data_IF_268074937044
#
_entry.id   IF_268074937044
#
_cell.length_a   1.000
_cell.length_b   1.000
_cell.length_c   1.000
_cell.angle_alpha   90.00
_cell.angle_beta   90.00
_cell.angle_gamma   90.00
#
_symmetry.space_group_name_H-M   'P 1'
#
loop_
_entity.id
_entity.type
_entity.pdbx_description
1 polymer ?
#
# COMPACT_ATOMS: atom_id res chain seq x y z
N UNK A 1 47.13 -34.00 -18.08
CA UNK A 1 46.04 -34.16 -16.93
C UNK A 1 44.90 -33.73 -17.51
N UNK A 2 44.03 -34.12 -17.97
CA UNK A 2 42.33 -33.85 -18.77
C UNK A 2 41.66 -33.58 -17.01
N UNK A 3 41.02 -32.61 -17.13
CA UNK A 3 40.04 -32.25 -15.66
C UNK A 3 39.06 -32.60 -16.16
N UNK A 4 38.46 -33.88 -15.04
CA UNK A 4 36.91 -34.46 -15.54
C UNK A 4 35.87 -33.59 -15.22
N UNK A 5 35.13 -32.75 -16.03
CA UNK A 5 33.51 -32.01 -14.96
C UNK A 5 32.76 -33.27 -14.92
N UNK A 6 32.78 -33.11 -13.83
CA UNK A 6 31.43 -33.90 -12.90
C UNK A 6 30.21 -33.12 -13.40
N UNK A 7 29.00 -34.37 -14.09
CA UNK A 7 28.09 -33.92 -14.58
C UNK A 7 27.06 -33.04 -13.82
N UNK A 8 26.16 -32.25 -14.16
CA UNK A 8 25.48 -31.99 -13.51
C UNK A 8 24.20 -32.64 -12.76
N UNK A 9 23.92 -32.18 -11.82
CA UNK A 9 22.84 -32.86 -11.14
C UNK A 9 21.58 -33.24 -11.76
N UNK A 10 21.00 -34.50 -11.70
CA UNK A 10 19.78 -34.92 -12.61
C UNK A 10 18.79 -33.95 -11.97
N UNK A 11 18.07 -32.49 -13.16
CA UNK A 11 16.74 -31.82 -12.76
C UNK A 11 15.46 -32.86 -12.77
N UNK A 12 15.45 -33.31 -11.42
CA UNK A 12 13.97 -34.05 -10.81
C UNK A 12 12.96 -32.72 -11.36
N UNK A 13 12.65 -34.10 -12.61
CA UNK A 13 11.07 -33.09 -13.18
C UNK A 13 10.04 -33.10 -11.95
N UNK A 14 10.15 -32.18 -11.25
CA UNK A 14 9.00 -31.90 -10.23
C UNK A 14 7.55 -32.16 -10.58
N UNK A 15 6.66 -32.84 -9.97
CA UNK A 15 5.61 -32.96 -10.81
C UNK A 15 4.65 -31.86 -10.20
N UNK A 16 3.86 -31.52 -11.56
CA UNK A 16 3.16 -30.77 -11.63
C UNK A 16 2.49 -29.87 -10.00
N UNK A 17 2.45 -29.02 -9.21
CA UNK A 17 1.67 -28.64 -8.48
C UNK A 17 -0.23 -28.95 -8.65
N UNK A 18 -1.54 -29.58 -8.03
CA UNK A 18 -2.48 -30.01 -8.41
C UNK A 18 -3.40 -28.31 -7.78
N UNK A 19 -2.48 -27.27 -6.80
CA UNK A 19 -3.19 -26.15 -6.50
C UNK A 19 -2.24 -25.30 -7.32
N UNK A 20 -2.90 -23.83 -7.88
CA UNK A 20 -2.01 -22.75 -8.36
C UNK A 20 -2.17 -21.71 -7.46
N UNK A 21 -1.18 -20.63 -7.74
CA UNK A 21 -1.38 -19.56 -6.62
C UNK A 21 -1.70 -18.23 -8.00
N UNK A 22 -2.39 -17.66 -7.58
CA UNK A 22 -3.01 -16.46 -8.63
C UNK A 22 -2.83 -15.45 -7.10
N UNK A 23 -1.93 -14.37 -7.75
CA UNK A 23 -1.98 -13.04 -6.81
C UNK A 23 -2.16 -11.81 -7.96
N UNK A 24 -3.39 -10.81 -7.42
CA UNK A 24 -3.23 -9.91 -8.15
C UNK A 24 -3.38 -8.39 -6.99
N UNK A 25 -2.91 -7.58 -7.79
CA UNK A 25 -3.21 -6.22 -6.51
C UNK A 25 -4.22 -5.73 -6.59
N UNK A 26 -5.12 -5.63 -5.56
CA UNK A 26 -6.41 -5.02 -5.68
C UNK A 26 -6.08 -3.08 -5.58
N UNK A 27 -6.21 -2.67 -6.76
CA UNK A 27 -6.11 -1.45 -7.54
C UNK A 27 -7.33 -0.71 -7.30
N UNK A 28 -7.34 0.59 -6.81
CA UNK A 28 -8.54 1.23 -7.02
C UNK A 28 -9.09 1.33 -8.63
N UNK A 29 -10.63 1.65 -8.30
CA UNK A 29 -10.97 2.15 -9.62
C UNK A 29 -11.36 3.68 -9.82
N UNK A 30 -10.80 4.06 -11.10
CA UNK A 30 -11.16 5.39 -11.01
C UNK A 30 -12.26 5.84 -12.25
N UNK A 31 -12.71 7.26 -12.04
CA UNK A 31 -13.24 7.80 -13.20
C UNK A 31 -12.91 7.42 -14.58
N UNK A 32 -13.39 7.11 -15.49
CA UNK A 32 -12.97 6.78 -16.83
C UNK A 32 -13.41 8.56 -17.82
N UNK A 33 -11.88 8.84 -17.78
CA UNK A 33 -12.03 10.44 -19.06
C UNK A 33 -12.42 10.08 -20.27
N UNK A 34 -13.03 11.13 -20.78
CA UNK A 34 -13.40 11.46 -21.98
C UNK A 34 -13.69 12.20 -22.63
N UNK A 35 -12.84 12.42 -23.70
CA UNK A 35 -12.45 13.85 -24.89
C UNK A 35 -14.03 13.73 -25.39
N UNK A 36 -15.40 14.51 -24.93
CA UNK A 36 -16.19 15.35 -25.84
C UNK A 36 -15.82 16.37 -26.38
N UNK A 37 -16.23 15.74 -27.87
CA UNK A 37 -16.38 16.87 -29.01
C UNK A 37 -17.14 17.87 -28.60
N UNK A 38 -16.86 19.27 -28.56
CA UNK A 38 -18.07 20.55 -28.94
C UNK A 38 -19.36 19.90 -29.56
N UNK A 39 -20.38 20.65 -29.45
CA UNK A 39 -21.64 20.43 -29.43
C UNK A 39 -21.53 20.71 -31.05
N UNK A 40 -21.29 19.58 -31.82
CA UNK A 40 -21.34 19.27 -33.25
C UNK A 40 -23.39 19.24 -33.91
N UNK A 41 -23.46 19.65 -34.89
CA UNK A 41 -24.95 18.69 -35.82
C UNK A 41 -24.81 17.58 -36.24
N UNK A 42 -24.05 16.69 -35.91
CA UNK A 42 -23.90 15.32 -35.92
C UNK A 42 -23.74 14.82 -34.93
N UNK A 43 -24.89 14.83 -34.19
CA UNK A 43 -25.07 13.58 -33.07
C UNK A 43 -24.21 11.83 -32.82
N UNK A 44 -23.95 11.19 -34.10
CA UNK A 44 -23.06 10.46 -34.28
C UNK A 44 -21.76 10.63 -33.89
N UNK A 45 -21.08 11.40 -34.37
CA UNK A 45 -19.60 11.96 -34.34
C UNK A 45 -19.28 12.21 -32.48
N UNK A 46 -20.58 13.08 -31.84
CA UNK A 46 -20.53 13.56 -30.33
C UNK A 46 -20.64 11.62 -29.64
N UNK A 47 -21.19 10.97 -30.27
CA UNK A 47 -21.40 9.84 -29.33
C UNK A 47 -20.24 8.98 -29.09
N UNK A 48 -19.72 8.77 -30.26
CA UNK A 48 -18.68 8.01 -30.59
C UNK A 48 -17.36 8.85 -30.06
N UNK A 49 -17.28 9.88 -29.68
CA UNK A 49 -16.00 10.67 -28.80
C UNK A 49 -16.33 10.42 -27.06
N UNK A 50 -16.92 9.72 -26.35
CA UNK A 50 -17.47 8.92 -25.53
C UNK A 50 -16.77 7.99 -25.10
N UNK A 51 -16.41 7.93 -23.97
CA UNK A 51 -15.60 6.34 -23.32
C UNK A 51 -16.77 4.81 -23.42
N UNK A 52 -18.30 5.44 -23.33
CA UNK A 52 -18.72 4.67 -23.57
C UNK A 52 -20.16 5.21 -24.54
N UNK A 53 -20.35 4.26 -25.78
CA UNK A 53 -21.78 4.72 -26.23
C UNK A 53 -23.13 4.67 -25.76
N UNK A 54 -23.45 5.70 -24.97
CA UNK A 54 -24.78 6.09 -24.30
C UNK A 54 -26.11 6.70 -25.26
N UNK A 55 -27.07 5.54 -25.81
CA UNK A 55 -28.02 5.94 -27.15
C UNK A 55 -29.02 6.85 -26.43
N UNK A 56 -28.91 7.70 -25.29
CA UNK A 56 -29.95 8.71 -24.72
C UNK A 56 -29.29 9.59 -23.22
N UNK A 57 -29.50 10.71 -23.82
CA UNK A 57 -29.84 11.66 -22.58
C UNK A 57 -28.84 12.30 -22.12
N UNK A 58 -28.49 13.84 -21.99
CA UNK A 58 -27.67 14.81 -21.42
C UNK A 58 -26.63 14.48 -21.35
N UNK A 59 -25.74 14.28 -22.05
CA UNK A 59 -23.79 14.48 -21.84
C UNK A 59 -23.84 15.89 -21.43
N UNK A 60 -23.01 16.60 -20.39
CA UNK A 60 -22.96 18.42 -20.26
C UNK A 60 -21.63 18.54 -20.79
N UNK A 61 -20.85 17.65 -21.68
CA UNK A 61 -19.91 17.78 -22.57
C UNK A 61 -18.81 18.02 -21.01
N UNK A 62 -18.89 17.01 -19.71
CA UNK A 62 -17.82 17.02 -19.26
C UNK A 62 -16.77 15.79 -19.18
N UNK A 63 -15.56 16.14 -19.23
CA UNK A 63 -14.66 15.49 -19.03
C UNK A 63 -14.25 14.04 -18.46
N UNK A 64 -15.01 13.54 -16.95
CA UNK A 64 -15.22 12.43 -16.56
C UNK A 64 -16.65 11.95 -17.09
N UNK A 65 -16.73 10.06 -17.41
CA UNK A 65 -17.21 9.50 -17.97
C UNK A 65 -18.23 9.13 -16.38
N UNK A 66 -19.10 8.72 -16.00
CA UNK A 66 -19.72 7.75 -14.93
C UNK A 66 -19.48 6.54 -14.59
N UNK A 67 -18.50 6.27 -15.87
CA UNK A 67 -18.00 4.66 -15.40
C UNK A 67 -16.52 4.52 -15.15
N UNK A 68 -16.48 3.58 -14.10
CA UNK A 68 -15.60 3.20 -13.20
C UNK A 68 -14.43 2.09 -14.31
N UNK A 69 -13.30 3.02 -14.01
CA UNK A 69 -12.01 1.60 -14.81
C UNK A 69 -10.95 1.61 -13.98
N UNK A 70 -10.39 0.31 -13.99
CA UNK A 70 -9.40 0.07 -12.97
C UNK A 70 -7.86 0.48 -13.79
N UNK A 71 -6.57 0.38 -13.10
CA UNK A 71 -5.52 1.00 -13.99
C UNK A 71 -5.14 -0.22 -15.03
N UNK A 72 -4.90 0.42 -15.93
CA UNK A 72 -4.39 -0.64 -17.41
C UNK A 72 -3.26 -1.40 -16.82
N UNK A 73 -2.32 -1.18 -15.80
CA UNK A 73 -0.91 -1.71 -15.52
C UNK A 73 -1.23 -1.71 -14.15
N UNK A 74 0.12 -2.32 -13.36
CA UNK A 74 0.28 -2.55 -11.70
C UNK A 74 0.22 -1.19 -11.71
N UNK A 75 0.97 0.01 -12.38
CA UNK A 75 0.84 1.14 -11.75
C UNK A 75 2.35 1.43 -10.52
N UNK A 76 2.12 2.54 -9.93
CA UNK A 76 3.39 2.70 -8.53
C UNK A 76 2.60 2.53 -7.67
N UNK A 77 3.76 1.86 -6.64
CA UNK A 77 3.40 1.65 -5.06
C UNK A 77 4.14 3.21 -4.60
N UNK A 78 3.47 3.51 -3.33
CA UNK A 78 3.77 4.91 -2.88
C UNK A 78 3.82 4.30 -1.32
N UNK A 79 5.12 5.36 -0.62
CA UNK A 79 5.14 5.51 0.63
C UNK A 79 4.36 6.14 1.04
N UNK A 80 4.22 5.61 2.45
CA UNK A 80 2.69 5.87 2.98
C UNK A 80 1.61 5.98 2.72
N UNK A 81 1.46 4.84 1.77
CA UNK A 81 0.25 4.09 0.98
C UNK A 81 0.08 2.95 1.50
N UNK A 82 -0.96 2.86 1.64
CA UNK A 82 -1.49 0.63 1.87
C UNK A 82 -1.44 -0.48 0.60
N UNK A 83 -0.28 -1.07 -0.19
CA UNK A 83 -0.44 -1.33 -0.56
C UNK A 83 -1.81 -3.17 -0.07
N UNK A 84 -2.03 -3.07 -1.73
CA UNK A 84 -2.98 -4.48 -1.14
C UNK A 84 -3.30 -5.17 -2.19
N UNK A 85 -3.52 -6.87 -1.67
CA UNK A 85 -2.86 -7.60 -2.76
C UNK A 85 -4.09 -9.00 -2.52
N UNK A 86 -4.32 -9.52 -3.55
CA UNK A 86 -5.58 -10.77 -3.26
C UNK A 86 -4.67 -12.13 -3.39
N UNK A 87 -4.26 -12.75 -3.08
CA UNK A 87 -3.57 -14.21 -2.96
C UNK A 87 -5.01 -15.40 -3.07
N UNK A 88 -5.21 -16.01 -4.20
CA UNK A 88 -5.75 -16.92 -4.40
C UNK A 88 -5.16 -18.62 -4.65
N UNK A 89 -5.32 -19.57 -4.04
CA UNK A 89 -4.86 -20.65 -4.19
C UNK A 89 -6.11 -21.18 -5.05
N UNK A 90 -6.27 -22.02 -6.13
CA UNK A 90 -7.24 -22.57 -6.92
C UNK A 90 -6.81 -24.48 -6.52
N UNK A 91 -7.56 -24.63 -6.72
CA UNK A 91 -8.19 -25.85 -6.83
C UNK A 91 -8.49 -26.73 -8.58
N UNK A 92 -6.76 -26.98 -8.76
CA UNK A 92 -6.65 -27.13 -10.83
C UNK A 92 -7.38 -28.78 -10.65
N UNK A 93 -7.90 -29.23 -10.24
CA UNK A 93 -8.54 -30.66 -9.96
C UNK A 93 -9.94 -30.49 -10.96
N UNK A 94 -10.18 -30.91 -12.11
CA UNK A 94 -11.17 -30.89 -12.83
C UNK A 94 -12.42 -31.91 -12.10
N UNK A 95 -13.44 -31.31 -12.30
CA UNK A 95 -14.73 -32.33 -11.59
C UNK A 95 -14.86 -33.35 -12.89
N UNK A 96 -14.58 -34.91 -12.19
CA UNK A 96 -14.84 -35.88 -12.94
C UNK A 96 -13.54 -36.27 -13.80
N UNK A 97 -13.04 -36.13 -12.25
CA UNK A 97 -11.09 -36.66 -13.11
C UNK A 97 -11.64 -38.21 -12.40
N UNK A 98 -10.90 -38.94 -12.89
CA UNK A 98 -10.67 -40.59 -12.93
C UNK A 98 -9.58 -40.97 -11.78
N UNK A 99 -8.36 -39.22 -11.16
CA UNK A 99 -7.95 -39.88 -10.54
C UNK A 99 -8.54 -39.42 -8.78
N UNK A 100 -8.98 -40.16 -7.97
CA UNK A 100 -9.63 -39.80 -6.82
C UNK A 100 -8.52 -39.00 -6.23
N UNK A 101 -7.93 -37.76 -6.22
CA UNK A 101 -7.25 -36.77 -5.88
C UNK A 101 -8.05 -36.01 -5.16
N UNK A 102 -7.92 -35.83 -3.64
CA UNK A 102 -8.29 -34.96 -3.05
C UNK A 102 -7.55 -33.61 -2.74
N UNK A 103 -7.72 -32.62 -2.41
CA UNK A 103 -7.17 -31.68 -1.82
C UNK A 103 -7.82 -31.10 -0.42
N UNK A 104 -6.60 -31.36 0.12
CA UNK A 104 -7.11 -31.02 2.10
C UNK A 104 -5.76 -29.70 2.27
N UNK A 105 -6.22 -29.34 3.54
CA UNK A 105 -5.47 -28.55 4.60
C UNK A 105 -5.15 -27.61 3.80
N UNK A 106 -5.25 -26.73 2.96
CA UNK A 106 -4.61 -25.57 1.60
C UNK A 106 -4.30 -24.23 3.10
N UNK A 107 -2.93 -23.99 2.94
CA UNK A 107 -2.58 -23.11 4.12
C UNK A 107 -1.83 -21.88 2.98
N UNK A 108 -2.51 -20.53 2.84
CA UNK A 108 -1.44 -19.75 2.75
C UNK A 108 -0.24 -19.00 3.55
N UNK A 109 1.14 -18.38 3.23
CA UNK A 109 1.43 -17.77 4.64
C UNK A 109 2.18 -16.60 3.22
N UNK A 110 2.00 -15.42 3.82
CA UNK A 110 2.43 -14.50 3.01
C UNK A 110 4.08 -13.37 3.90
N UNK A 111 4.73 -13.19 3.24
CA UNK A 111 5.66 -12.05 3.85
C UNK A 111 6.15 -11.50 2.87
N UNK A 112 6.69 -10.30 3.85
CA UNK A 112 6.82 -9.10 2.88
C UNK A 112 8.67 -8.59 3.06
N UNK A 113 9.49 -8.72 2.05
CA UNK A 113 11.29 -8.37 2.28
C UNK A 113 10.97 -7.05 1.61
N UNK A 114 11.01 -5.90 2.28
CA UNK A 114 11.68 -4.55 2.83
C UNK A 114 13.13 -4.10 1.90
N UNK A 115 13.43 -3.06 1.51
CA UNK A 115 14.90 -2.96 0.97
C UNK A 115 15.77 -2.41 1.99
N UNK A 116 15.62 -2.20 3.05
CA UNK A 116 16.20 -2.07 3.87
C UNK A 116 16.21 -3.18 5.28
N UNK A 117 15.01 -3.92 5.12
CA UNK A 117 15.32 -4.84 6.02
C UNK A 117 15.61 -6.02 5.61
N UNK A 118 16.73 -6.77 6.47
CA UNK A 118 17.94 -8.34 6.40
C UNK A 118 16.80 -9.27 6.46
N UNK A 119 15.30 -9.04 7.10
CA UNK A 119 14.54 -10.60 7.39
C UNK A 119 13.09 -9.82 7.07
N UNK A 120 12.37 -11.17 6.08
CA UNK A 120 11.16 -11.03 5.81
C UNK A 120 10.28 -10.64 7.15
N UNK A 121 8.85 -10.07 6.96
CA UNK A 121 7.95 -9.87 8.04
C UNK A 121 6.90 -10.65 7.46
N UNK A 122 6.37 -11.19 8.31
CA UNK A 122 5.19 -12.44 8.44
C UNK A 122 3.71 -11.28 7.95
N UNK A 123 2.88 -11.43 7.03
CA UNK A 123 1.66 -10.89 7.23
C UNK A 123 0.03 -11.48 7.30
N UNK A 124 -0.76 -10.57 7.89
CA UNK A 124 -1.57 -10.93 8.84
C UNK A 124 -2.55 -10.78 7.31
N UNK A 125 -3.32 -12.33 7.04
CA UNK A 125 -4.23 -12.28 6.17
C UNK A 125 -5.36 -12.51 6.56
N UNK A 126 -6.27 -11.16 5.79
CA UNK A 126 -7.91 -11.32 5.89
C UNK A 126 -8.44 -12.29 4.96
N UNK A 127 -9.63 -13.05 5.87
CA UNK A 127 -10.32 -13.95 4.89
C UNK A 127 -11.16 -12.91 3.64
N UNK A 128 -11.09 -13.35 2.60
CA UNK A 128 -12.07 -12.71 1.53
C UNK A 128 -13.39 -12.99 2.19
N UNK A 129 -14.30 -12.22 2.23
CA UNK A 129 -15.91 -12.72 2.38
C UNK A 129 -16.42 -13.49 1.13
N UNK A 130 -15.90 -15.04 1.53
CA UNK A 130 -17.00 -16.24 0.85
C UNK A 130 -17.35 -16.50 2.15
N UNK A 131 -19.07 -16.64 2.60
CA UNK A 131 -19.96 -16.86 3.27
C UNK A 131 -19.39 -18.66 3.46
N UNK A 132 -18.75 -18.93 5.16
CA UNK A 132 -18.72 -20.05 5.87
C UNK A 132 -19.01 -19.72 6.81
N UNK A 133 -20.20 -19.97 7.54
CA UNK A 133 -20.78 -19.56 8.65
C UNK A 133 -20.01 -20.90 9.35
N UNK A 134 -19.41 -20.33 9.92
CA UNK A 134 -18.54 -21.40 10.91
C UNK A 134 -19.19 -20.99 12.51
N UNK A 135 -20.16 -21.66 12.96
CA UNK A 135 -20.70 -21.59 14.24
C UNK A 135 -19.22 -21.09 15.50
N UNK A 136 -19.48 -20.30 16.39
CA UNK A 136 -18.52 -20.35 17.60
C UNK A 136 -18.50 -21.37 18.03
N UNK A 137 -17.35 -21.92 18.29
CA UNK A 137 -16.94 -22.42 19.46
C UNK A 137 -15.19 -23.19 19.42
N UNK A 138 -14.61 -22.78 20.58
CA UNK A 138 -13.41 -23.34 20.51
C UNK A 138 -11.94 -22.74 20.41
N UNK A 139 -11.01 -21.98 20.95
CA UNK A 139 -9.88 -22.26 20.57
C UNK A 139 -9.19 -23.53 20.93
N UNK A 140 -8.42 -23.53 19.75
CA UNK A 140 -7.06 -24.40 20.16
C UNK A 140 -6.24 -24.18 18.64
N UNK A 141 -4.98 -24.04 19.29
CA UNK A 141 -4.06 -23.91 18.05
C UNK A 141 -3.41 -25.17 17.49
N UNK A 142 -4.24 -25.92 16.55
CA UNK A 142 -4.18 -26.01 15.48
C UNK A 142 -3.89 -25.63 13.73
N UNK A 143 -3.05 -25.69 13.09
CA UNK A 143 -3.03 -25.12 11.79
C UNK A 143 -4.17 -25.85 10.81
N UNK A 144 -5.24 -25.58 11.06
CA UNK A 144 -6.76 -26.39 10.19
C UNK A 144 -6.64 -25.42 9.35
N UNK A 145 -6.03 -25.80 7.80
CA UNK A 145 -6.07 -25.28 6.61
C UNK A 145 -7.24 -25.97 5.73
N UNK A 146 -8.18 -25.25 4.61
CA UNK A 146 -9.05 -25.15 4.69
C UNK A 146 -9.28 -26.55 3.47
N UNK A 147 -10.28 -27.53 3.04
CA UNK A 147 -10.10 -27.88 2.39
C UNK A 147 -10.82 -28.03 1.32
N UNK A 148 -10.55 -28.08 -0.45
CA UNK A 148 -10.96 -27.76 -1.38
C UNK A 148 -11.71 -28.59 -2.35
N UNK A 149 -12.66 -28.45 -2.48
CA UNK A 149 -13.45 -29.40 -3.58
C UNK A 149 -12.67 -28.75 -4.75
N UNK A 150 -12.88 -30.05 -6.06
CA UNK A 150 -12.45 -29.42 -7.24
C UNK A 150 -12.86 -28.37 -8.01
N UNK A 151 -11.95 -27.28 -8.58
CA UNK A 151 -12.46 -25.90 -9.02
C UNK A 151 -12.80 -25.15 -7.99
N UNK A 152 -12.53 -25.45 -6.61
CA UNK A 152 -12.94 -23.87 -5.57
C UNK A 152 -11.83 -23.33 -5.25
N UNK A 153 -11.67 -22.21 -4.83
CA UNK A 153 -10.11 -21.38 -4.48
C UNK A 153 -10.35 -21.06 -3.30
N UNK A 154 -9.15 -21.04 -2.39
CA UNK A 154 -8.88 -20.34 -1.07
C UNK A 154 -8.47 -18.67 -1.34
N UNK A 155 -9.41 -17.46 -1.27
CA UNK A 155 -8.52 -16.53 -1.18
C UNK A 155 -8.73 -15.85 -0.33
N UNK A 156 -7.25 -15.28 0.19
CA UNK A 156 -7.28 -13.98 1.17
C UNK A 156 -6.93 -12.92 0.85
N UNK A 157 -6.90 -12.04 1.85
CA UNK A 157 -6.22 -10.75 1.25
C UNK A 157 -5.42 -10.10 2.34
N UNK A 158 -4.18 -9.28 1.40
CA UNK A 158 -3.13 -8.72 2.20
C UNK A 158 -3.14 -7.58 2.05
N UNK A 159 -3.17 -6.93 3.26
CA UNK A 159 -2.58 -5.28 3.46
C UNK A 159 -1.16 -4.79 3.83
N UNK A 160 -0.26 -4.15 3.57
CA UNK A 160 0.66 -3.54 4.31
C UNK A 160 0.73 -2.16 3.80
N UNK A 161 1.04 -1.51 5.01
CA UNK A 161 1.74 -0.11 5.05
C UNK A 161 3.05 0.12 4.20
N UNK A 162 3.28 1.00 3.24
CA UNK A 162 4.47 1.03 2.58
C UNK A 162 5.37 2.33 3.62
N UNK A 163 6.48 1.91 3.81
CA UNK A 163 7.41 2.65 5.03
C UNK A 163 8.51 2.96 3.99
N UNK A 164 8.66 2.24 3.35
CA UNK A 164 10.60 2.62 2.72
C UNK A 164 10.09 2.51 1.56
N UNK A 165 10.89 3.15 0.54
CA UNK A 165 10.89 3.47 -1.10
C UNK A 165 12.07 2.62 -1.42
N UNK A 166 11.96 1.37 -2.58
CA UNK A 166 12.87 0.96 -3.38
C UNK A 166 11.88 -0.78 -4.11
N UNK A 167 12.99 -1.57 -3.62
CA UNK A 167 12.42 -2.90 -4.49
C UNK A 167 11.67 -3.68 -2.61
N UNK A 168 10.57 -3.90 -2.90
CA UNK A 168 9.96 -4.95 -2.34
C UNK A 168 9.45 -6.38 -2.29
N UNK A 169 9.58 -6.93 -2.21
CA UNK A 169 9.50 -8.76 -2.49
C UNK A 169 8.42 -9.13 -1.82
N UNK A 170 7.00 -9.13 -1.95
CA UNK A 170 6.34 -10.20 -1.56
C UNK A 170 6.18 -11.73 -1.84
N UNK A 171 6.38 -12.75 -0.75
CA UNK A 171 6.69 -13.72 -0.98
C UNK A 171 5.31 -14.60 -0.27
N UNK A 172 5.07 -15.38 -1.21
CA UNK A 172 3.61 -16.64 -0.67
C UNK A 172 4.22 -17.86 -0.35
N UNK A 173 3.91 -18.85 -0.22
CA UNK A 173 4.20 -19.97 0.36
C UNK A 173 2.76 -20.54 0.26
N UNK A 174 2.30 -21.57 -0.24
CA UNK A 174 1.07 -22.48 -0.23
C UNK A 174 1.55 -23.96 0.66
N UNK A 175 0.59 -24.46 1.28
CA UNK A 175 1.38 -25.42 1.63
C UNK A 175 -0.13 -26.41 1.89
N UNK A 176 -0.21 -27.20 1.01
CA UNK A 176 -1.48 -28.41 1.10
C UNK A 176 -1.14 -30.18 0.78
N UNK A 177 -2.26 -30.64 1.21
CA UNK A 177 -2.29 -32.38 1.54
C UNK A 177 -2.98 -32.72 0.14
N UNK A 178 -2.57 -33.63 -1.11
CA UNK A 178 -2.55 -34.50 -2.14
C UNK A 178 -2.89 -35.54 -1.36
N UNK A 179 -4.71 -36.01 -0.90
CA UNK A 179 -4.67 -36.95 -0.60
C UNK A 179 -5.24 -38.00 -1.68
N UNK A 180 -4.70 -39.18 -1.93
CA UNK A 180 -5.18 -40.49 -2.97
C UNK A 180 -5.71 -41.43 -1.99
N UNK A 181 -6.64 -42.40 -2.75
CA UNK A 181 -7.63 -43.76 -2.12
C UNK A 181 -6.36 -44.16 -0.85
N UNK A 182 -5.33 -44.28 -1.14
CA UNK A 182 -4.60 -45.10 -0.27
C UNK A 182 -3.34 -44.74 0.49
N UNK A 183 -2.79 -43.11 0.31
CA UNK A 183 -1.80 -42.29 0.55
C UNK A 183 -1.83 -41.11 0.62
N UNK A 184 -1.68 -40.30 1.37
CA UNK A 184 -1.99 -38.69 1.46
C UNK A 184 0.09 -38.30 1.70
N UNK A 185 -0.04 -37.00 0.76
CA UNK A 185 1.11 -36.25 0.25
C UNK A 185 0.93 -34.95 0.41
N UNK A 186 1.95 -34.31 1.83
CA UNK A 186 1.93 -32.58 1.86
C UNK A 186 2.63 -32.01 0.84
N UNK A 187 2.33 -31.09 0.23
CA UNK A 187 3.31 -30.30 -0.74
C UNK A 187 2.99 -28.90 -0.60
N UNK A 188 4.20 -28.49 -1.01
CA UNK A 188 4.48 -26.85 -0.67
C UNK A 188 4.66 -26.51 -2.09
N UNK A 189 4.75 -25.20 -2.00
CA UNK A 189 5.37 -24.39 -3.23
C UNK A 189 5.72 -22.98 -2.58
N UNK A 190 6.68 -22.05 -3.30
CA UNK A 190 6.85 -20.36 -2.98
C UNK A 190 7.05 -20.12 -4.00
N UNK A 191 5.96 -18.76 -4.22
CA UNK A 191 6.37 -17.59 -5.25
C UNK A 191 7.06 -16.30 -4.40
N UNK A 192 7.92 -16.02 -5.66
CA UNK A 192 8.41 -14.50 -5.07
C UNK A 192 7.91 -13.16 -6.36
N UNK A 193 7.08 -12.02 -5.73
CA UNK A 193 6.86 -10.87 -6.38
C UNK A 193 7.35 -9.85 -6.37
N UNK A 194 8.05 -9.92 -7.24
CA UNK A 194 8.99 -8.15 -6.61
C UNK A 194 8.31 -7.05 -7.08
N UNK A 195 8.13 -5.57 -6.35
CA UNK A 195 7.75 -4.73 -6.76
C UNK A 195 8.48 -3.30 -6.60
N UNK A 196 8.30 -1.75 -7.23
CA UNK A 196 9.02 -0.83 -6.37
C UNK A 196 8.13 0.19 -6.07
N UNK A 197 8.49 0.30 -5.01
CA UNK A 197 7.72 1.47 -4.22
C UNK A 197 8.54 3.09 -4.29
N UNK A 198 8.13 3.86 -4.92
CA UNK A 198 8.44 5.49 -4.53
C UNK A 198 8.08 6.31 -3.59
N UNK A 199 8.29 7.07 -3.22
CA UNK A 199 7.69 8.49 -2.40
C UNK A 199 6.87 9.02 -3.23
N UNK A 200 5.88 9.26 -2.26
CA UNK A 200 5.00 9.73 -2.61
C UNK A 200 4.99 11.93 -2.61
N UNK A 201 4.96 11.36 -1.15
CA UNK A 201 5.54 13.05 -0.40
C UNK A 201 7.13 13.07 -0.01
N UNK A 202 8.03 14.10 -0.11
CA UNK A 202 9.01 13.89 -0.01
C UNK A 202 8.94 15.25 1.20
N UNK A 203 9.63 15.33 2.42
CA UNK A 203 9.88 15.88 3.20
C UNK A 203 11.33 16.90 3.34
N UNK A 204 11.52 17.84 3.33
CA UNK A 204 13.04 18.87 3.73
C UNK A 204 12.88 19.62 4.74
N UNK A 205 13.22 19.24 6.05
CA UNK A 205 13.04 20.53 7.29
C UNK A 205 14.01 21.18 7.59
N UNK A 206 14.07 22.21 7.99
CA UNK A 206 15.55 23.08 8.50
C UNK A 206 14.83 23.54 10.18
N UNK A 207 15.93 23.31 10.94
CA UNK A 207 15.19 24.15 12.08
C UNK A 207 16.40 25.02 12.15
N UNK A 208 15.78 26.17 12.89
CA UNK A 208 16.73 27.37 13.23
C UNK A 208 16.54 28.48 14.56
N UNK A 209 17.30 28.23 15.52
CA UNK A 209 17.04 29.11 16.58
C UNK A 209 16.47 30.51 16.39
N UNK A 210 15.48 31.01 17.26
CA UNK A 210 14.71 32.40 16.83
C UNK A 210 15.45 33.08 18.93
N UNK A 211 15.88 34.31 18.68
CA UNK A 211 16.07 35.21 19.83
C UNK A 211 14.96 35.19 20.97
N UNK A 212 14.83 35.25 21.83
CA UNK A 212 13.75 34.98 23.04
C UNK A 212 14.65 35.56 24.10
N UNK A 213 13.40 36.09 24.66
CA UNK A 213 13.75 36.78 26.16
C UNK A 213 13.55 36.44 27.20
N UNK A 214 12.42 35.13 27.10
CA UNK A 214 11.59 34.36 28.15
C UNK A 214 12.32 32.55 28.22
N UNK A 215 12.23 31.69 26.20
CA UNK A 215 11.96 30.59 26.94
C UNK A 215 13.62 30.22 25.34
N UNK A 216 13.93 29.37 25.50
CA UNK A 216 14.40 29.37 24.24
C UNK A 216 13.13 28.55 23.11
N UNK A 217 13.73 29.23 21.80
CA UNK A 217 12.46 29.24 20.95
C UNK A 217 13.35 28.89 19.62
N UNK A 218 12.56 28.13 18.57
CA UNK A 218 13.02 27.80 17.57
C UNK A 218 12.02 27.71 16.31
N UNK A 219 12.43 27.96 15.09
CA UNK A 219 11.55 27.98 14.04
C UNK A 219 11.90 26.81 13.17
N UNK A 220 10.92 25.76 12.70
CA UNK A 220 10.73 24.52 12.13
C UNK A 220 10.35 24.88 11.03
N UNK A 221 10.73 24.95 9.56
CA UNK A 221 10.51 25.09 8.62
C UNK A 221 10.44 23.86 7.68
N UNK A 222 9.57 23.58 6.83
CA UNK A 222 9.65 22.12 6.24
C UNK A 222 8.95 22.41 4.91
N UNK A 223 9.35 21.53 4.18
CA UNK A 223 9.04 21.88 2.35
C UNK A 223 8.40 20.19 2.15
N UNK A 224 6.81 20.26 1.92
CA UNK A 224 6.82 19.43 1.79
C UNK A 224 6.60 19.28 -0.18
N UNK A 225 7.10 18.00 -0.76
CA UNK A 225 6.68 18.43 -2.19
C UNK A 225 6.04 17.16 -2.54
N UNK A 226 5.02 16.99 -3.57
CA UNK A 226 4.64 15.67 -4.20
C UNK A 226 5.32 15.02 -5.07
N UNK A 227 6.28 13.71 -5.25
CA UNK A 227 7.03 13.42 -5.78
C UNK A 227 6.30 12.16 -6.32
N UNK A 228 5.11 12.27 -6.14
CA UNK A 228 3.71 11.08 -6.99
C UNK A 228 3.65 11.58 -8.45
N UNK A 229 3.01 10.64 -9.51
CA UNK A 229 2.51 11.06 -10.65
C UNK A 229 0.78 11.47 -10.72
N UNK A 230 0.43 11.10 -9.18
CA UNK A 230 -0.99 11.65 -9.26
C UNK A 230 -1.03 13.03 -8.11
N UNK A 231 -2.45 14.06 -8.47
CA UNK A 231 -2.15 14.91 -7.59
C UNK A 231 -3.18 14.09 -6.33
N UNK A 232 -2.47 14.92 -5.14
CA UNK A 232 -2.41 14.63 -3.26
C UNK A 232 -3.31 15.83 -2.95
N UNK A 233 -3.79 15.75 -2.17
CA UNK A 233 -4.71 16.66 -1.22
C UNK A 233 -4.11 16.36 0.38
N UNK A 234 -3.44 17.89 0.49
CA UNK A 234 -3.48 17.78 1.91
C UNK A 234 -4.48 17.49 3.12
N UNK A 235 -4.48 16.83 3.93
CA UNK A 235 -5.39 16.51 4.76
C UNK A 235 -4.60 17.30 6.17
N UNK A 236 -3.60 16.89 7.02
CA UNK A 236 -3.30 17.49 8.34
C UNK A 236 -1.54 17.14 8.21
N UNK A 237 -1.54 18.43 8.41
CA UNK A 237 0.33 18.35 8.62
C UNK A 237 0.63 18.70 10.47
N UNK A 238 0.79 17.45 10.90
CA UNK A 238 1.05 17.66 12.66
C UNK A 238 2.61 17.54 12.96
N UNK A 239 2.57 18.25 14.00
CA UNK A 239 3.87 18.05 14.58
C UNK A 239 3.61 17.65 16.07
N UNK A 240 4.56 16.28 16.61
CA UNK A 240 4.49 15.24 17.91
C UNK A 240 5.42 15.92 18.65
N UNK A 241 5.24 16.67 19.65
CA UNK A 241 6.15 16.92 20.47
C UNK A 241 6.77 15.98 21.09
N UNK A 242 8.18 16.12 21.35
CA UNK A 242 8.69 15.40 22.50
C UNK A 242 8.77 15.97 23.55
N UNK A 243 8.87 15.30 25.22
CA UNK A 243 9.17 16.28 26.10
C UNK A 243 9.81 17.39 26.16
N UNK A 244 9.40 17.80 27.37
CA UNK A 244 10.34 19.24 27.06
C UNK A 244 10.01 19.97 25.99
N UNK A 245 9.28 19.79 25.48
CA UNK A 245 8.79 21.21 24.33
C UNK A 245 7.64 20.91 24.15
N UNK A 246 6.94 22.27 23.28
CA UNK A 246 5.62 22.41 22.35
C UNK A 246 5.83 23.32 21.46
N UNK A 247 5.28 22.80 20.43
CA UNK A 247 5.14 23.74 19.30
C UNK A 247 3.59 23.93 18.71
N UNK A 248 3.51 25.20 18.29
CA UNK A 248 2.45 25.76 17.97
C UNK A 248 2.66 25.93 15.76
N UNK A 249 1.53 25.43 15.42
CA UNK A 249 1.54 25.21 14.20
C UNK A 249 1.31 26.84 13.31
N UNK A 250 2.16 27.46 12.99
CA UNK A 250 1.90 28.79 11.87
C UNK A 250 1.55 28.76 11.05
N UNK A 251 0.82 27.28 10.08
CA UNK A 251 0.64 27.32 9.42
C UNK A 251 -0.68 28.00 9.19
N UNK A 252 -1.03 28.62 8.80
CA UNK A 252 -2.35 30.39 8.63
C UNK A 252 -3.35 29.21 7.67
N UNK A 253 -2.94 28.89 6.69
CA UNK A 253 -4.22 28.29 5.51
C UNK A 253 -4.62 26.83 5.84
N UNK A 254 -4.23 26.35 7.42
CA UNK A 254 -4.68 25.07 7.68
C UNK A 254 -5.42 25.63 8.90
N UNK A 255 -5.70 26.92 9.05
CA UNK A 255 -6.39 27.32 10.83
C UNK A 255 -7.55 27.69 10.37
N UNK A 256 -8.86 27.26 10.35
CA UNK A 256 -10.35 27.10 10.92
C UNK A 256 -10.32 28.60 11.17
N UNK A 257 -10.73 29.46 9.75
CA UNK A 257 -11.48 30.67 10.07
C UNK A 257 -12.47 30.43 8.82
N UNK A 258 -13.88 30.46 9.67
CA UNK A 258 -15.34 30.33 8.92
C UNK A 258 -15.54 29.84 7.77
N UNK A 259 -16.26 28.31 7.37
CA UNK A 259 -17.54 28.09 6.61
C UNK A 259 -16.65 27.50 4.94
N UNK A 260 -15.49 27.85 4.57
CA UNK A 260 -15.05 27.01 3.43
C UNK A 260 -14.00 26.48 3.77
N UNK A 261 -13.16 25.70 3.88
CA UNK A 261 -11.76 25.58 3.89
C UNK A 261 -11.70 24.24 2.81
N UNK A 262 -10.86 24.78 1.43
CA UNK A 262 -10.22 23.73 0.97
C UNK A 262 -9.09 23.12 1.31
N UNK A 263 -8.90 21.99 1.53
CA UNK A 263 -7.36 21.54 1.58
C UNK A 263 -6.51 22.26 0.58
N UNK A 264 -5.29 22.05 1.09
CA UNK A 264 -3.97 22.29 -0.17
C UNK A 264 -4.10 21.15 -1.20
N UNK A 265 -4.09 21.40 -2.31
CA UNK A 265 -3.88 20.28 -3.61
C UNK A 265 -2.75 20.64 -3.87
N UNK A 266 -1.57 19.45 -4.26
CA UNK A 266 -0.33 19.48 -4.76
C UNK A 266 -0.45 18.25 -6.32
N UNK A 267 0.06 19.30 -7.00
CA UNK A 267 -0.42 18.47 -8.48
C UNK A 267 1.02 17.72 -8.37
N UNK A 268 1.86 16.95 -9.06
CA UNK A 268 2.19 16.45 -9.24
C UNK A 268 4.37 17.69 -9.42
N UNK A 269 4.97 17.34 -8.63
CA UNK A 269 6.14 18.65 -8.53
C UNK A 269 5.81 19.78 -7.88
N UNK A 270 4.73 20.00 -7.22
CA UNK A 270 4.31 20.79 -6.51
C UNK A 270 5.20 21.11 -5.09
N UNK A 271 5.24 22.14 -4.14
CA UNK A 271 5.97 21.95 -3.71
C UNK A 271 4.78 23.01 -2.32
N UNK A 272 4.49 22.34 -0.80
CA UNK A 272 4.09 23.53 0.18
C UNK A 272 4.99 23.35 1.05
N UNK A 273 5.45 24.71 1.81
CA UNK A 273 5.66 25.27 2.78
C UNK A 273 5.19 25.10 3.67
N UNK A 274 5.40 24.63 5.49
CA UNK A 274 4.75 24.62 6.61
C UNK A 274 5.56 25.01 7.69
N UNK A 275 5.35 25.52 8.94
CA UNK A 275 6.39 25.93 9.48
C UNK A 275 5.51 26.21 11.01
N UNK A 276 6.42 25.50 11.77
CA UNK A 276 5.89 25.28 13.03
C UNK A 276 6.91 26.08 14.43
N UNK A 277 6.21 26.92 15.45
CA UNK A 277 7.44 27.42 16.70
C UNK A 277 7.44 26.67 17.55
N UNK A 278 8.51 25.92 18.14
CA UNK A 278 9.26 25.23 19.14
C UNK A 278 8.94 25.78 20.06
N UNK A 279 8.77 25.83 21.23
CA UNK A 279 9.16 26.31 22.48
C UNK A 279 9.64 25.37 23.65
N UNK A 280 10.87 25.47 23.87
CA UNK A 280 11.17 25.25 25.42
C UNK A 280 10.19 25.23 27.00
N UNK A 281 9.90 24.17 27.30
CA UNK A 281 9.04 24.35 28.54
C UNK A 281 9.95 24.25 29.48
N UNK A 282 9.03 23.97 30.55
CA UNK A 282 9.53 23.63 31.84
C UNK A 282 10.48 22.49 32.53
N UNK A 283 9.56 21.97 31.29
CA UNK A 283 10.34 19.96 31.68
C UNK A 283 11.27 19.88 31.12
N UNK A 284 12.58 19.09 31.49
CA UNK A 284 13.55 19.44 30.64
C UNK A 284 13.63 18.11 29.90
N UNK A 285 14.15 18.81 28.56
CA UNK A 285 14.29 18.40 27.40
C UNK A 285 15.28 17.23 27.36
N UNK A 286 14.72 15.99 26.91
CA UNK A 286 15.87 14.52 26.55
C UNK A 286 17.25 15.20 25.30
N UNK A 287 18.23 14.57 25.89
CA UNK A 287 19.59 14.94 24.71
C UNK A 287 19.40 13.34 24.47
N UNK A 288 19.73 13.03 23.27
CA UNK A 288 19.73 11.81 22.36
C UNK A 288 21.06 11.51 21.74
N UNK A 289 22.06 10.93 22.17
CA UNK A 289 23.29 11.04 21.46
C UNK A 289 23.88 12.23 21.34
N UNK A 290 23.79 13.40 22.04
CA UNK A 290 24.28 14.91 21.88
C UNK A 290 23.24 15.45 20.76
N UNK A 291 22.45 15.15 20.44
CA UNK A 291 21.41 15.76 19.67
C UNK A 291 19.73 16.29 20.75
N UNK A 292 19.53 17.04 20.59
CA UNK A 292 18.49 17.86 20.96
C UNK A 292 17.39 17.50 20.13
N UNK A 293 16.10 16.37 20.42
CA UNK A 293 15.05 15.80 19.86
C UNK A 293 14.14 16.92 20.29
N UNK A 294 13.35 17.37 19.33
CA UNK A 294 12.60 18.00 19.55
C UNK A 294 10.94 17.27 19.12
N UNK A 295 10.82 16.40 18.21
CA UNK A 295 9.56 15.85 17.56
C UNK A 295 9.80 14.93 16.59
N UNK A 296 8.62 14.67 16.15
CA UNK A 296 8.28 13.86 14.79
C UNK A 296 7.40 14.74 13.70
N UNK A 297 7.37 14.62 12.76
CA UNK A 297 6.23 15.43 12.16
C UNK A 297 5.52 14.43 10.68
N UNK A 298 4.30 14.51 11.01
CA UNK A 298 2.90 13.40 10.70
C UNK A 298 2.19 14.29 9.82
N UNK A 299 2.45 13.57 8.12
CA UNK A 299 2.15 14.28 7.00
C UNK A 299 0.85 13.41 6.94
N UNK A 300 -0.68 13.78 6.52
CA UNK A 300 -1.31 13.24 6.02
C UNK A 300 -2.16 13.65 4.73
N UNK A 301 -2.46 12.97 3.77
CA UNK A 301 -2.88 13.24 2.26
C UNK A 301 -4.27 12.23 1.91
N UNK A 302 -4.83 12.63 0.82
CA UNK A 302 -5.79 12.23 -0.17
C UNK A 302 -5.07 12.35 -1.26
N UNK A 303 -5.55 11.08 -1.82
CA UNK A 303 -5.41 10.90 -3.67
C UNK A 303 -6.51 11.12 -4.52
N UNK A 304 -6.67 11.26 -5.40
CA UNK A 304 -7.85 11.39 -6.81
C UNK A 304 -8.98 11.03 -5.82
N UNK A 305 -9.22 9.58 -5.66
CA UNK A 305 -10.32 9.16 -5.44
C UNK A 305 -10.59 8.44 -3.55
N UNK A 306 -9.89 9.52 -3.15
CA UNK A 306 -9.73 9.38 -1.60
C UNK A 306 -8.97 8.68 -0.79
N UNK A 307 -8.08 7.97 -1.85
CA UNK A 307 -7.13 6.80 -1.29
C UNK A 307 -6.39 7.64 -0.19
N UNK A 308 -6.60 7.23 1.21
CA UNK A 308 -5.49 7.93 2.51
C UNK A 308 -3.96 7.60 2.18
N UNK A 309 -3.16 8.51 2.41
CA UNK A 309 -2.07 8.29 2.47
C UNK A 309 -1.22 8.85 3.74
N UNK A 310 0.00 8.50 4.82
CA UNK A 310 0.47 8.80 5.82
C UNK A 310 1.62 8.48 5.78
N UNK A 311 2.89 9.66 6.14
CA UNK A 311 4.11 9.99 6.20
C UNK A 311 5.13 10.25 7.59
N UNK A 312 5.38 9.80 8.07
CA UNK A 312 6.20 10.27 9.61
C UNK A 312 7.43 10.15 9.25
N UNK A 313 8.11 11.39 9.24
CA UNK A 313 9.63 11.89 9.48
C UNK A 313 10.37 10.54 10.86
N UNK A 314 11.54 11.02 10.06
CA UNK A 314 12.33 10.82 11.58
C UNK A 314 12.28 11.86 12.71
N UNK A 315 13.23 11.53 13.62
CA UNK A 315 12.91 12.68 14.82
C UNK A 315 13.76 13.64 14.46
N UNK A 316 13.23 15.13 14.23
CA UNK A 316 13.94 15.98 14.03
C UNK A 316 14.60 17.09 15.26
N UNK A 317 15.50 17.37 15.11
CA UNK A 317 16.20 17.69 16.30
C UNK A 317 17.64 18.58 15.65
N UNK A 318 18.45 19.53 16.78
CA UNK A 318 19.33 20.19 16.26
C UNK A 318 20.50 19.44 17.17
N UNK A 319 21.86 19.59 16.49
CA UNK A 319 22.94 19.02 17.37
C UNK A 319 23.27 20.09 18.56
N UNK A 320 23.43 19.42 19.99
CA UNK A 320 24.25 20.28 20.70
C UNK A 320 25.50 20.39 20.77
N UNK A 321 26.01 22.06 20.61
CA UNK A 321 27.85 21.86 21.02
C UNK A 321 28.19 22.63 22.05
#
# INVERSE_FOLDING_TARGET
MTQVRSPAALDIIREPHSVSLKVLRLSRPSLSIQQPLPISSEPALSSASYAYPIQNSHNDGFILSPLLTLPPAFGYAYVGEVFSCTLCANNEILPGNISEKSINAVHIEAEIKTPNSGAPIKLSLSPSSSKSEKTLEDKDVQTDGINLAPGQSLQKIVQVELKEEGNHVLTVSVTYSENFATSGRVRNFRKLYQFVCKNCLSVRSKITAIPSKSYKTWALEAQLENCGEENIILQNVIFNDQKGFRSKSLNLNFIKQADVHENPKLMPGDVQQVCFLIEEVDEKPEIISGKLIFGTMSVYWRGTMGSKGHLTTDPLGIKVN
#
